data_IF_363499679801
#
_entry.id   IF_363499679801
#
_cell.length_a   1.000
_cell.length_b   1.000
_cell.length_c   1.000
_cell.angle_alpha   90.00
_cell.angle_beta   90.00
_cell.angle_gamma   90.00
#
_symmetry.space_group_name_H-M   'P 1'
#
loop_
_entity.id
_entity.type
_entity.pdbx_description
1 polymer ?
#
# COMPACT_ATOMS: atom_id res chain seq x y z
N UNK A 1 -17.00 6.84 -7.68
CA UNK A 1 -16.15 5.57 -7.73
C UNK A 1 -16.86 4.51 -6.61
N UNK A 2 -16.11 2.76 -6.79
CA UNK A 2 -17.00 1.72 -5.96
C UNK A 2 -15.64 0.59 -5.94
N UNK A 3 -15.97 0.08 -4.67
CA UNK A 3 -15.42 -0.81 -4.06
C UNK A 3 -16.00 -1.83 -3.27
N UNK A 4 -16.01 -2.94 -3.73
CA UNK A 4 -16.88 -4.43 -3.16
C UNK A 4 -15.88 -4.75 -1.91
N UNK A 5 -16.18 -4.82 -0.79
CA UNK A 5 -15.35 -5.28 0.62
C UNK A 5 -15.92 -6.48 0.94
N UNK A 6 -15.38 -6.87 2.02
CA UNK A 6 -15.47 -8.36 2.73
C UNK A 6 -17.32 -8.41 3.09
N UNK A 7 -17.48 -7.29 3.78
CA UNK A 7 -18.56 -6.40 4.28
C UNK A 7 -19.73 -5.91 3.77
N UNK A 8 -19.33 -5.12 2.66
CA UNK A 8 -20.18 -4.40 2.13
C UNK A 8 -19.73 -3.59 0.76
N UNK A 9 -20.49 -2.67 0.26
CA UNK A 9 -20.12 -1.64 -0.91
C UNK A 9 -19.92 -0.40 -0.66
N UNK A 10 -18.40 0.03 -0.46
CA UNK A 10 -18.53 1.20 -0.51
C UNK A 10 -18.34 2.00 -1.60
N UNK A 11 -18.14 3.18 -1.80
CA UNK A 11 -18.54 4.09 -3.09
C UNK A 11 -18.10 6.34 -2.34
N UNK A 12 -17.39 6.41 -3.67
CA UNK A 12 -17.47 7.72 -3.49
C UNK A 12 -18.29 8.33 -4.47
N UNK A 13 -19.12 9.35 -3.92
CA UNK A 13 -20.81 10.00 -4.06
C UNK A 13 -20.07 11.47 -5.11
N UNK A 14 -20.58 11.64 -5.79
CA UNK A 14 -20.36 12.65 -7.05
C UNK A 14 -20.18 14.23 -5.95
N UNK A 15 -20.74 14.51 -4.77
CA UNK A 15 -20.35 15.55 -4.12
C UNK A 15 -19.27 15.38 -2.87
N UNK A 16 -18.41 14.25 -2.95
CA UNK A 16 -17.21 13.69 -2.39
C UNK A 16 -17.07 12.99 -0.95
N UNK A 17 -18.68 12.45 -0.39
CA UNK A 17 -18.78 12.04 0.54
C UNK A 17 -17.80 10.09 0.38
N UNK A 18 -17.58 9.85 1.09
CA UNK A 18 -17.40 8.35 1.03
C UNK A 18 -18.28 8.00 1.96
N UNK A 19 -18.94 6.36 1.55
CA UNK A 19 -19.85 6.06 1.75
C UNK A 19 -20.65 4.31 1.62
N UNK A 20 -20.30 3.97 3.18
CA UNK A 20 -20.58 2.14 3.02
C UNK A 20 -21.79 1.75 3.39
N UNK A 21 -22.22 0.49 2.62
CA UNK A 21 -23.51 -0.62 2.84
C UNK A 21 -23.04 -1.27 3.29
N UNK A 22 -23.60 -2.07 4.46
CA UNK A 22 -23.10 -3.66 4.98
C UNK A 22 -24.16 -4.51 3.91
N UNK A 23 -24.00 -5.64 3.53
CA UNK A 23 -24.77 -6.62 2.82
C UNK A 23 -25.61 -7.03 3.99
N UNK A 24 -27.03 -7.51 2.87
CA UNK A 24 -28.63 -7.49 3.69
C UNK A 24 -28.81 -6.96 4.41
N UNK A 25 -28.48 -5.26 5.03
CA UNK A 25 -29.51 -4.60 6.07
C UNK A 25 -29.78 -3.46 5.20
N UNK A 26 -29.26 -3.18 4.37
CA UNK A 26 -29.92 -1.58 3.71
C UNK A 26 -29.37 -0.20 4.25
N UNK A 27 -29.21 -0.75 5.22
CA UNK A 27 -28.53 0.87 5.96
C UNK A 27 -27.36 1.41 5.36
N UNK A 28 -27.37 2.46 4.96
CA UNK A 28 -26.36 3.10 4.30
C UNK A 28 -25.40 3.59 5.74
N UNK A 29 -24.32 3.43 5.72
CA UNK A 29 -23.59 3.66 6.89
C UNK A 29 -23.03 4.81 6.17
N UNK A 30 -22.86 6.21 6.43
CA UNK A 30 -22.20 7.67 5.92
C UNK A 30 -21.00 7.81 6.46
N UNK A 31 -19.81 7.05 6.00
CA UNK A 31 -18.23 7.53 6.62
C UNK A 31 -17.87 8.73 5.35
N UNK A 32 -17.64 10.30 5.94
CA UNK A 32 -17.51 10.74 5.37
C UNK A 32 -16.47 11.78 6.15
N UNK A 33 -16.09 12.95 5.21
CA UNK A 33 -14.74 13.84 5.94
C UNK A 33 -15.97 14.99 6.19
N UNK A 34 -15.33 16.01 7.05
CA UNK A 34 -16.03 17.41 7.17
C UNK A 34 -15.60 18.05 6.02
N UNK A 35 -14.56 18.01 5.23
CA UNK A 35 -14.42 18.42 3.80
C UNK A 35 -14.40 17.63 2.60
N UNK A 36 -15.32 17.49 2.37
CA UNK A 36 -15.85 16.12 0.85
C UNK A 36 -14.62 16.99 -0.02
N UNK A 37 -13.95 15.47 -0.42
CA UNK A 37 -13.04 15.73 -1.63
C UNK A 37 -13.48 15.82 -3.01
N UNK A 38 -13.22 17.00 -3.07
CA UNK A 38 -13.22 17.88 -4.10
C UNK A 38 -12.74 16.74 -5.79
N UNK A 39 -13.95 16.57 -6.23
CA UNK A 39 -14.06 15.41 -7.70
C UNK A 39 -14.69 16.11 -8.64
N UNK A 40 -14.32 15.84 -9.54
CA UNK A 40 -14.50 16.24 -10.87
C UNK A 40 -15.17 15.43 -11.71
N UNK A 41 -15.41 15.14 -12.95
CA UNK A 41 -16.44 14.03 -13.80
C UNK A 41 -15.21 12.94 -14.51
N UNK A 42 -13.67 13.32 -14.54
CA UNK A 42 -13.10 12.65 -15.38
C UNK A 42 -12.31 12.75 -14.38
N UNK A 43 -11.89 12.23 -13.04
CA UNK A 43 -11.08 11.97 -12.13
C UNK A 43 -11.38 10.26 -12.35
N UNK A 44 -9.85 9.71 -11.96
CA UNK A 44 -9.48 8.39 -11.96
C UNK A 44 -9.09 8.06 -10.55
N UNK A 45 -10.49 7.15 -9.96
CA UNK A 45 -10.19 7.56 -8.47
C UNK A 45 -10.48 6.00 -8.46
N UNK A 46 -9.51 5.61 -7.21
CA UNK A 46 -9.52 4.06 -6.73
C UNK A 46 -9.51 4.51 -5.18
N UNK A 47 -10.76 3.30 -5.12
CA UNK A 47 -10.55 2.98 -2.84
C UNK A 47 -10.01 2.24 -2.78
N UNK A 48 -9.40 2.26 -1.55
CA UNK A 48 -8.47 0.96 -1.23
C UNK A 48 -9.16 1.12 0.40
N UNK A 49 -9.42 0.11 1.07
CA UNK A 49 -10.62 -0.54 2.36
C UNK A 49 -9.48 -1.28 2.92
N UNK A 50 -8.88 -1.36 4.32
CA UNK A 50 -8.30 -2.11 5.16
C UNK A 50 -9.35 -2.17 6.20
N UNK A 51 -9.28 -3.86 6.63
CA UNK A 51 -10.39 -4.50 7.56
C UNK A 51 -11.30 -3.27 8.12
N UNK A 52 -12.51 -2.90 6.96
CA UNK A 52 -13.49 -1.84 7.52
C UNK A 52 -13.39 -0.52 8.31
N UNK A 53 -11.80 -0.18 8.61
CA UNK A 53 -11.25 0.76 9.05
C UNK A 53 -10.93 1.99 8.54
N UNK A 54 -9.50 1.57 7.77
CA UNK A 54 -8.95 2.81 7.20
C UNK A 54 -8.85 2.65 5.73
N UNK A 55 -8.92 3.61 5.65
CA UNK A 55 -9.25 4.44 3.83
C UNK A 55 -8.88 5.02 3.45
N UNK A 56 -8.01 4.82 2.01
CA UNK A 56 -7.04 5.84 1.40
C UNK A 56 -8.20 5.76 -0.20
N UNK A 57 -7.95 6.57 -0.79
CA UNK A 57 -7.80 6.70 -1.94
C UNK A 57 -7.07 7.13 -2.80
N UNK A 58 -7.31 6.51 -4.11
CA UNK A 58 -5.79 7.31 -5.81
C UNK A 58 -6.53 7.80 -6.48
N UNK A 59 -6.42 9.61 -6.24
CA UNK A 59 -6.50 10.33 -7.33
C UNK A 59 -6.35 10.62 -8.06
N UNK A 60 -6.00 10.65 -9.92
CA UNK A 60 -5.27 10.93 -10.48
C UNK A 60 -3.81 10.95 -9.94
N UNK A 61 -3.53 9.57 -9.78
CA UNK A 61 -2.20 8.72 -9.28
C UNK A 61 -1.57 9.75 -7.40
N UNK A 62 -2.55 10.39 -7.40
CA UNK A 62 -2.31 11.31 -6.00
C UNK A 62 -2.71 10.01 -5.14
N UNK A 63 -2.27 9.85 -4.06
CA UNK A 63 -2.83 9.14 -2.84
C UNK A 63 -3.34 10.31 -1.41
N UNK A 64 -4.48 9.95 -0.89
CA UNK A 64 -5.32 10.33 -0.18
C UNK A 64 -5.59 9.09 1.38
N UNK A 65 -5.17 9.96 2.25
CA UNK A 65 -5.74 8.82 3.35
C UNK A 65 -6.70 9.58 4.54
N UNK A 66 -7.95 9.03 4.60
CA UNK A 66 -8.96 9.23 5.65
C UNK A 66 -8.30 8.99 6.70
N UNK A 67 -8.80 10.27 7.55
CA UNK A 67 -8.22 10.36 8.62
C UNK A 67 -8.56 9.87 9.67
N UNK A 68 -9.36 8.69 10.59
CA UNK A 68 -10.40 8.52 11.48
C UNK A 68 -10.89 9.98 12.26
N UNK A 69 -9.88 10.40 13.29
CA UNK A 69 -9.99 12.06 13.89
C UNK A 69 -10.41 12.82 13.70
N UNK A 70 -10.20 13.24 12.19
CA UNK A 70 -10.90 14.69 11.57
C UNK A 70 -11.89 14.32 10.58
N UNK A 71 -12.21 13.03 9.90
CA UNK A 71 -12.59 12.67 8.98
C UNK A 71 -12.81 13.58 7.37
N UNK A 72 -10.98 13.40 7.56
CA UNK A 72 -10.52 14.79 6.26
C UNK A 72 -9.83 13.98 5.50
N UNK A 73 -10.01 13.75 3.96
CA UNK A 73 -9.08 13.33 3.00
C UNK A 73 -7.47 13.99 3.18
N UNK A 74 -6.98 13.41 3.79
CA UNK A 74 -5.81 14.13 4.03
C UNK A 74 -4.36 13.49 2.55
N UNK A 75 -3.90 14.41 1.82
CA UNK A 75 -2.97 14.12 0.54
C UNK A 75 -1.49 13.42 1.09
N UNK A 76 -1.29 12.23 0.89
CA UNK A 76 -0.36 11.71 1.63
C UNK A 76 1.21 11.98 0.61
N UNK A 77 0.71 11.28 -0.44
CA UNK A 77 1.80 11.27 -1.82
C UNK A 77 1.06 11.25 -3.01
N UNK A 78 1.79 12.58 -3.90
CA UNK A 78 1.55 12.97 -5.24
C UNK A 78 2.46 11.42 -6.03
N UNK A 79 1.63 10.98 -7.37
CA UNK A 79 2.11 10.19 -8.34
C UNK A 79 2.52 8.68 -7.51
N UNK A 80 1.29 8.47 -6.60
CA UNK A 80 1.64 6.96 -6.13
C UNK A 80 1.47 5.89 -7.18
N UNK A 81 1.98 5.21 -7.23
CA UNK A 81 2.14 3.80 -8.44
C UNK A 81 1.35 2.54 -7.76
N UNK A 82 2.44 2.23 -6.99
CA UNK A 82 1.83 1.32 -6.32
C UNK A 82 1.65 1.39 -4.55
N UNK A 83 0.48 0.61 -4.06
CA UNK A 83 0.62 0.32 -2.70
C UNK A 83 -0.33 -0.56 -2.08
N UNK A 84 0.78 -0.79 -0.78
CA UNK A 84 0.56 -2.33 -0.02
C UNK A 84 0.32 -2.31 1.67
N UNK A 85 -0.64 -2.74 2.04
CA UNK A 85 -0.87 -3.08 2.90
C UNK A 85 0.16 -4.03 4.21
N UNK A 86 1.42 -3.09 4.98
CA UNK A 86 1.74 -4.68 6.02
C UNK A 86 1.16 -5.38 6.27
N UNK A 87 1.71 -6.71 6.52
CA UNK A 87 1.61 -7.99 7.09
C UNK A 87 1.14 -7.67 8.50
N UNK A 88 -0.13 -7.46 8.93
CA UNK A 88 -0.44 -7.32 10.45
C UNK A 88 0.39 -8.40 10.93
N UNK A 89 1.40 -8.11 12.13
CA UNK A 89 1.71 -9.24 13.03
C UNK A 89 0.43 -9.48 13.65
N UNK A 90 0.41 -10.64 14.43
CA UNK A 90 -0.26 -10.81 15.74
C UNK A 90 -0.66 -10.25 16.53
N UNK A 91 -0.10 -9.38 16.98
CA UNK A 91 -0.42 -8.09 17.61
C UNK A 91 -0.61 -6.65 16.96
N UNK A 92 -1.85 -6.25 17.18
CA UNK A 92 -2.26 -5.45 16.54
C UNK A 92 -1.51 -3.77 16.38
N UNK A 93 -0.71 -3.85 16.55
CA UNK A 93 -0.13 -2.06 17.06
C UNK A 93 0.34 -1.58 16.32
N UNK A 94 0.82 -2.27 15.21
CA UNK A 94 1.89 -1.33 14.05
C UNK A 94 1.39 -1.51 12.84
N UNK A 95 0.07 -0.71 12.65
CA UNK A 95 -0.46 -0.48 10.80
C UNK A 95 0.39 0.66 9.98
N UNK A 96 1.25 -0.03 9.51
CA UNK A 96 1.75 0.80 8.25
C UNK A 96 1.12 -0.10 6.19
N UNK A 97 1.46 0.70 5.35
CA UNK A 97 1.63 0.95 4.51
C UNK A 97 2.78 0.87 3.43
N UNK A 98 3.30 0.13 2.86
CA UNK A 98 4.15 0.28 1.55
C UNK A 98 4.18 0.94 0.49
N UNK A 99 4.11 2.11 0.02
CA UNK A 99 4.03 2.73 -1.15
C UNK A 99 5.09 3.14 -2.15
N UNK A 100 4.76 3.09 -3.17
CA UNK A 100 6.05 3.47 -4.21
C UNK A 100 5.55 5.06 -5.11
N UNK A 101 6.27 5.72 -5.62
CA UNK A 101 6.22 6.49 -6.40
C UNK A 101 7.60 6.88 -7.42
N UNK A 102 7.48 6.78 -8.60
CA UNK A 102 8.70 6.29 -9.77
C UNK A 102 9.16 5.23 -9.03
N UNK A 103 10.56 5.79 -8.77
CA UNK A 103 11.88 4.78 -8.54
C UNK A 103 11.85 5.25 -6.92
N UNK A 104 11.17 6.08 -6.62
CA UNK A 104 11.28 5.98 -4.73
C UNK A 104 10.10 5.00 -4.14
N UNK A 105 10.39 4.82 -3.02
CA UNK A 105 9.77 3.62 -1.80
C UNK A 105 10.00 4.32 -0.24
N UNK A 106 8.75 4.25 -0.12
CA UNK A 106 8.06 5.10 0.97
C UNK A 106 7.23 3.97 2.16
N UNK A 107 7.61 3.92 3.32
CA UNK A 107 6.65 3.62 4.49
C UNK A 107 5.71 4.71 5.08
N UNK A 108 4.28 4.38 5.45
CA UNK A 108 3.25 5.26 5.51
C UNK A 108 2.95 5.11 7.18
N UNK A 109 2.94 4.84 8.11
CA UNK A 109 2.98 4.98 9.33
C UNK A 109 1.22 5.03 10.02
N UNK A 110 0.40 4.36 10.13
CA UNK A 110 -1.38 4.80 10.24
C UNK A 110 -0.84 5.00 11.67
N UNK A 111 -0.16 3.85 12.45
CA UNK A 111 -0.38 4.22 13.99
C UNK A 111 0.68 4.11 14.20
N UNK A 112 1.23 4.88 15.81
CA UNK A 112 3.00 5.19 16.34
C UNK A 112 3.50 4.00 16.16
N UNK A 113 4.68 3.90 16.13
CA UNK A 113 5.63 2.54 16.47
C UNK A 113 6.91 3.82 17.42
N UNK A 114 6.93 2.94 18.56
CA UNK A 114 7.60 3.17 19.38
C UNK A 114 8.96 2.35 19.53
N UNK A 115 8.89 1.27 18.54
CA UNK A 115 10.43 0.84 18.36
C UNK A 115 11.05 2.09 17.49
N UNK A 116 12.53 1.50 17.53
CA UNK A 116 13.37 2.67 17.10
C UNK A 116 13.75 2.17 15.64
N UNK A 117 13.68 2.96 14.56
CA UNK A 117 13.51 4.54 14.46
C UNK A 117 11.99 4.73 15.49
N UNK A 118 12.01 5.56 16.41
CA UNK A 118 10.42 6.28 16.56
C UNK A 118 9.23 6.48 15.64
N UNK A 119 8.52 6.85 15.03
CA UNK A 119 7.35 7.01 14.27
C UNK A 119 5.84 7.58 14.56
N UNK A 120 5.81 8.46 14.01
CA UNK A 120 4.40 9.10 14.48
C UNK A 120 3.50 8.97 13.27
N UNK A 121 2.33 8.57 14.64
CA UNK A 121 0.86 8.22 13.28
C UNK A 121 0.91 9.37 12.58
N UNK A 122 0.41 8.51 10.94
CA UNK A 122 0.12 9.43 9.37
C UNK A 122 1.79 9.88 9.10
N UNK A 123 2.61 9.37 9.89
CA UNK A 123 4.19 9.63 9.24
C UNK A 123 4.34 8.76 8.10
N UNK A 124 4.75 9.58 7.11
CA UNK A 124 5.00 8.91 5.20
C UNK A 124 6.79 9.39 5.17
N UNK A 125 7.56 8.28 5.35
CA UNK A 125 8.93 8.05 5.46
C UNK A 125 9.29 8.00 4.49
N UNK A 126 10.12 8.53 3.48
CA UNK A 126 10.84 7.85 2.15
C UNK A 126 12.07 6.89 2.80
N UNK A 127 12.20 5.50 2.29
CA UNK A 127 13.45 4.47 2.86
C UNK A 127 14.50 4.85 1.49
N UNK A 128 13.93 5.00 0.40
CA UNK A 128 15.09 4.57 -0.52
C UNK A 128 14.58 5.44 -1.91
N UNK A 129 16.00 5.59 -2.66
CA UNK A 129 15.87 5.95 -4.04
C UNK A 129 16.07 4.56 -5.26
N UNK A 130 15.73 3.80 -5.84
CA UNK A 130 15.96 3.27 -7.06
C UNK A 130 16.70 3.95 -8.20
N UNK A 131 17.31 3.04 -9.20
CA UNK A 131 17.92 3.70 -10.17
C UNK A 131 16.78 3.65 -11.53
N UNK A 132 15.89 2.74 -10.93
CA UNK A 132 14.73 2.32 -12.09
C UNK A 132 13.60 2.30 -11.01
N UNK A 133 12.16 2.60 -12.15
CA UNK A 133 11.13 3.05 -11.76
C UNK A 133 10.51 1.14 -10.81
N UNK A 134 10.18 1.41 -9.54
CA UNK A 134 9.33 0.42 -9.14
C UNK A 134 8.28 -0.38 -9.42
N UNK A 135 8.00 -1.77 -9.44
CA UNK A 135 6.89 -2.55 -10.11
C UNK A 135 6.10 -2.89 -9.15
N UNK A 136 5.95 -3.98 -8.91
CA UNK A 136 5.23 -4.71 -7.90
C UNK A 136 5.84 -4.72 -6.53
N UNK A 137 5.37 -4.71 -5.21
CA UNK A 137 5.66 -4.49 -4.07
C UNK A 137 5.03 -5.64 -2.95
N UNK A 138 5.63 -6.19 -2.25
CA UNK A 138 5.02 -7.50 -1.43
C UNK A 138 5.97 -7.10 0.21
N UNK A 139 5.38 -6.76 1.48
CA UNK A 139 5.72 -7.26 2.74
C UNK A 139 6.48 -8.66 2.63
N UNK A 140 7.56 -9.06 2.73
CA UNK A 140 7.59 -10.46 3.71
C UNK A 140 7.88 -10.51 5.29
N UNK A 141 7.62 -9.45 5.83
CA UNK A 141 7.29 -9.51 7.76
C UNK A 141 7.31 -8.16 7.48
N UNK A 142 7.45 -7.97 8.95
CA UNK A 142 6.89 -6.31 9.62
C UNK A 142 8.19 -5.70 9.04
N UNK A 143 9.31 -5.60 8.96
CA UNK A 143 10.62 -5.06 8.46
C UNK A 143 11.28 -5.26 6.61
N UNK A 144 11.00 -5.98 6.43
CA UNK A 144 11.80 -6.15 4.92
C UNK A 144 10.28 -6.48 3.83
N UNK A 145 10.29 -5.85 2.84
CA UNK A 145 10.22 -5.73 1.13
C UNK A 145 10.60 -6.63 0.43
N UNK A 146 10.00 -7.20 -0.40
CA UNK A 146 9.87 -7.42 -1.70
C UNK A 146 9.78 -6.57 -2.68
N UNK A 147 10.17 -6.36 -3.68
CA UNK A 147 10.12 -5.42 -4.79
C UNK A 147 10.75 -5.78 -6.17
N UNK A 148 10.31 -5.29 -7.40
CA UNK A 148 10.89 -5.05 -8.40
C UNK A 148 10.93 -3.59 -8.66
N UNK A 149 12.45 -3.38 -9.17
CA UNK A 149 13.13 -2.69 -9.63
C UNK A 149 13.59 -2.29 -10.72
N UNK A 150 12.61 -2.13 -11.99
CA UNK A 150 13.32 -2.50 -13.41
C UNK A 150 13.22 -3.79 -13.60
N UNK A 151 14.13 -4.36 -14.15
CA UNK A 151 14.92 -6.06 -14.18
C UNK A 151 15.49 -6.74 -13.00
N UNK A 152 15.33 -5.72 -11.77
CA UNK A 152 15.87 -6.39 -11.22
C UNK A 152 14.99 -6.86 -9.93
N UNK A 153 14.93 -7.70 -8.99
CA UNK A 153 14.07 -8.51 -7.87
C UNK A 153 14.91 -8.49 -6.42
N UNK A 154 14.48 -7.16 -5.41
CA UNK A 154 15.10 -6.96 -4.51
C UNK A 154 14.57 -7.31 -3.09
N UNK A 155 15.22 -7.66 -2.26
CA UNK A 155 14.61 -7.83 -0.81
C UNK A 155 15.70 -6.13 -0.07
N UNK A 156 14.45 -5.46 0.61
CA UNK A 156 15.05 -4.23 1.14
C UNK A 156 14.37 -4.15 2.35
N UNK A 157 15.22 -3.72 3.78
CA UNK A 157 14.71 -3.32 4.90
C UNK A 157 14.05 -2.05 5.04
N UNK A 158 13.14 -1.75 6.02
CA UNK A 158 11.97 0.02 5.76
C UNK A 158 12.90 0.79 6.78
N UNK A 159 14.01 0.14 7.72
CA UNK A 159 14.98 1.12 8.88
C UNK A 159 15.60 1.94 7.55
N UNK A 160 15.73 3.21 8.01
CA UNK A 160 16.27 4.41 7.13
C UNK A 160 17.10 5.16 8.23
N UNK A 161 17.97 4.01 9.30
CA UNK A 161 18.60 5.39 10.20
C UNK A 161 19.85 5.72 9.35
N UNK A 162 20.29 4.24 8.81
CA UNK A 162 21.47 4.55 7.69
C UNK A 162 20.46 3.89 6.23
N UNK A 163 21.80 3.54 5.32
CA UNK A 163 21.38 3.41 3.59
C UNK A 163 20.83 2.08 4.26
N UNK A 164 19.69 1.57 3.52
CA UNK A 164 18.56 0.26 3.59
C UNK A 164 19.63 -0.81 3.46
N UNK A 165 19.44 -1.66 4.26
CA UNK A 165 20.36 -3.26 3.22
C UNK A 165 19.52 -3.57 2.23
N UNK A 166 19.96 -4.16 1.34
CA UNK A 166 19.30 -4.35 0.06
C UNK A 166 19.70 -5.64 -0.28
N UNK A 167 19.38 -6.73 -0.96
CA UNK A 167 19.80 -7.64 -1.32
C UNK A 167 18.83 -7.67 -2.48
N UNK A 168 19.66 -7.97 -3.82
CA UNK A 168 19.51 -8.58 -4.87
C UNK A 168 19.36 -9.53 -5.01
N UNK A 169 18.18 -10.68 -5.28
CA UNK A 169 17.68 -11.90 -5.43
C UNK A 169 17.83 -12.52 -6.78
N UNK A 170 17.62 -11.62 -7.92
CA UNK A 170 17.61 -11.73 -8.81
C UNK A 170 16.98 -10.75 -9.69
N UNK A 171 17.87 -10.87 -11.29
CA UNK A 171 17.65 -10.47 -12.27
C UNK A 171 17.10 -11.12 -13.81
N UNK A 172 16.18 -10.89 -14.28
CA UNK A 172 15.18 -11.17 -15.00
C UNK A 172 14.72 -9.90 -16.18
N UNK A 173 14.64 -9.98 -17.52
CA UNK A 173 13.97 -8.63 -18.42
C UNK A 173 12.82 -9.17 -18.11
N UNK A 174 11.98 -7.69 -17.98
CA UNK A 174 10.94 -7.24 -17.26
C UNK A 174 9.93 -8.32 -16.42
N UNK A 175 10.41 -8.62 -15.77
CA UNK A 175 10.32 -9.78 -14.73
C UNK A 175 8.30 -8.97 -14.19
N UNK A 176 7.52 -9.87 -14.61
CA UNK A 176 6.25 -9.71 -13.08
C UNK A 176 6.34 -10.62 -12.61
N UNK A 177 6.04 -10.19 -11.16
CA UNK A 177 5.95 -11.23 -9.94
C UNK A 177 5.24 -10.84 -8.88
N UNK A 178 4.93 -12.08 -8.32
CA UNK A 178 4.06 -12.28 -7.45
C UNK A 178 4.44 -13.18 -5.93
N UNK A 179 4.07 -12.95 -5.02
CA UNK A 179 4.56 -13.57 -3.79
C UNK A 179 3.80 -13.95 -3.01
N UNK A 180 3.69 -15.76 -3.24
CA UNK A 180 2.63 -16.17 -1.56
C UNK A 180 2.98 -16.37 -0.59
N UNK A 181 1.99 -15.20 -0.13
CA UNK A 181 2.29 -15.31 2.19
C UNK A 181 2.37 -16.77 2.34
N UNK A 182 1.77 -17.45 1.97
CA UNK A 182 1.38 -18.67 2.70
C UNK A 182 2.29 -19.57 2.32
N UNK A 183 3.05 -19.77 1.43
CA UNK A 183 3.83 -20.90 0.72
C UNK A 183 5.67 -20.10 0.81
N UNK A 184 5.08 -18.73 1.03
CA UNK A 184 6.39 -18.22 1.16
C UNK A 184 7.59 -18.22 -0.40
N UNK A 185 6.79 -18.75 -1.06
CA UNK A 185 7.17 -18.46 -2.45
C UNK A 185 6.98 -17.40 -3.32
N UNK A 186 8.17 -16.92 -3.95
CA UNK A 186 7.93 -16.10 -4.88
C UNK A 186 7.77 -16.83 -6.35
N UNK A 187 7.43 -16.17 -7.31
CA UNK A 187 6.56 -16.55 -8.36
C UNK A 187 6.99 -15.50 -9.44
N UNK A 188 8.05 -15.37 -10.02
CA UNK A 188 8.25 -14.97 -11.81
C UNK A 188 7.93 -15.16 -12.81
N UNK A 189 7.36 -14.22 -13.41
CA UNK A 189 7.01 -14.14 -14.73
C UNK A 189 7.70 -13.79 -15.63
N UNK A 190 8.92 -14.15 -16.76
CA UNK A 190 9.94 -13.07 -17.28
C UNK A 190 9.65 -13.84 -18.91
N UNK A 191 10.06 -13.21 -20.30
CA UNK A 191 9.94 -13.65 -21.35
C UNK A 191 9.20 -14.96 -21.65
N UNK A 192 7.65 -14.88 -21.41
CA UNK A 192 6.88 -16.04 -21.28
C UNK A 192 7.32 -17.57 -20.80
N UNK A 193 8.10 -17.12 -19.86
CA UNK A 193 8.61 -18.44 -18.88
C UNK A 193 7.89 -18.02 -17.31
N UNK A 194 7.64 -19.01 -16.76
CA UNK A 194 7.54 -18.87 -15.20
C UNK A 194 8.42 -19.57 -14.20
N UNK A 195 8.79 -18.97 -13.40
CA UNK A 195 10.30 -19.43 -12.39
C UNK A 195 9.29 -19.18 -11.34
N UNK A 196 9.98 -20.40 -10.31
CA UNK A 196 8.89 -20.67 -8.79
C UNK A 196 11.04 -20.43 -8.04
N UNK A 197 10.55 -19.46 -6.62
CA UNK A 197 11.45 -19.75 -5.94
C UNK A 197 11.40 -21.25 -4.67
N UNK A 198 12.48 -21.26 -4.08
CA UNK A 198 12.27 -21.81 -3.00
C UNK A 198 11.58 -20.91 -1.96
N UNK A 199 11.09 -21.83 -0.83
CA UNK A 199 10.08 -20.64 0.35
C UNK A 199 11.67 -19.96 0.91
N UNK A 200 11.57 -18.57 0.64
CA UNK A 200 12.94 -17.56 0.91
C UNK A 200 12.76 -16.94 2.64
N UNK A 201 12.04 -17.75 3.23
CA UNK A 201 11.96 -17.28 4.86
C UNK A 201 11.56 -18.56 5.21
N UNK A 202 12.22 -19.52 6.63
CA UNK A 202 12.07 -20.30 7.33
C UNK A 202 10.75 -20.60 8.15
#
# INVERSE_FOLDING_TARGET
>A
AYEISNDGLIWLSEDGYLSKSAYGNGKKIKIFNSSPLETVPRDKIKIIENNSSEFFLIKNSSLYYLDPKTTAFNKILANANNFVFGPYPRSFEIKKAAISSGSSFYVFYMTPDYEQPERHEQELVKIIDFNNPIGEIFWLNGHYILLRAGDKILITEIDNRDVPNIIEIADYKNPKIFYNYKEKILYIFSEGRLYISNPLFE
#
